data_IF_372224290126
#
_entry.id   IF_372224290126
#
_cell.length_a   1.000
_cell.length_b   1.000
_cell.length_c   1.000
_cell.angle_alpha   90.00
_cell.angle_beta   90.00
_cell.angle_gamma   90.00
#
_symmetry.space_group_name_H-M   'P 1'
#
loop_
_entity.id
_entity.type
_entity.pdbx_description
1 polymer ?
#
# COMPACT_ATOMS: atom_id res chain seq x y z
N UNK A 1 85.39 11.44 -2.94
CA UNK A 1 84.02 11.95 -3.52
C UNK A 1 82.90 10.99 -2.84
N UNK A 2 82.13 11.82 -2.57
CA UNK A 2 80.83 11.18 -1.36
C UNK A 2 79.38 11.82 -2.59
N UNK A 3 78.86 10.57 -3.29
CA UNK A 3 77.70 11.29 -4.00
C UNK A 3 76.70 11.01 -3.02
N UNK A 4 75.75 11.88 -2.52
CA UNK A 4 74.80 11.88 -1.83
C UNK A 4 73.79 11.23 -2.55
N UNK A 5 73.30 10.60 -3.26
CA UNK A 5 71.81 9.87 -2.97
C UNK A 5 70.67 10.64 -2.35
N UNK A 6 70.05 11.55 -3.23
CA UNK A 6 69.03 12.03 -2.07
C UNK A 6 67.57 10.70 -2.49
N UNK A 7 66.80 10.69 -1.72
CA UNK A 7 66.00 9.93 -1.48
C UNK A 7 64.48 10.21 -2.21
N UNK A 8 64.55 9.64 -3.60
CA UNK A 8 63.46 10.05 -4.82
C UNK A 8 61.97 9.07 -3.75
N UNK A 9 61.63 9.31 -2.59
CA UNK A 9 60.33 8.74 -1.73
C UNK A 9 59.63 10.25 -1.52
N UNK A 10 59.71 11.32 -1.62
CA UNK A 10 58.66 12.29 -1.50
C UNK A 10 57.86 12.82 -2.05
N UNK A 11 57.70 12.45 -3.47
CA UNK A 11 56.53 12.34 -4.50
C UNK A 11 55.47 11.79 -5.14
N UNK A 12 54.87 10.67 -3.90
CA UNK A 12 53.62 10.10 -4.12
C UNK A 12 52.52 10.13 -3.40
N UNK A 13 52.06 10.90 -2.68
CA UNK A 13 51.31 10.97 -1.34
C UNK A 13 50.09 12.27 -1.59
N UNK A 14 50.03 12.97 -2.83
CA UNK A 14 49.42 14.00 -3.02
C UNK A 14 48.20 14.00 -4.10
N UNK A 15 47.77 12.60 -4.13
CA UNK A 15 46.33 12.22 -5.27
C UNK A 15 45.33 11.35 -4.47
N UNK A 16 45.11 11.15 -3.45
CA UNK A 16 44.00 10.81 -3.01
C UNK A 16 42.92 11.96 -2.02
N UNK A 17 42.94 13.10 -2.57
CA UNK A 17 41.66 13.74 -2.48
C UNK A 17 40.34 13.02 -2.24
N UNK A 18 39.39 12.69 -1.31
CA UNK A 18 38.54 12.33 -1.80
C UNK A 18 37.17 13.70 -1.98
N UNK A 19 37.02 13.48 -3.58
CA UNK A 19 36.09 14.55 -3.98
C UNK A 19 34.11 13.86 -2.96
N UNK A 20 34.54 14.69 -1.48
CA UNK A 20 33.67 14.70 -1.24
C UNK A 20 32.43 16.13 -1.48
N UNK A 21 32.18 15.45 -2.31
CA UNK A 21 30.99 16.94 -3.08
C UNK A 21 29.38 16.48 -2.51
N UNK A 22 28.79 17.47 -2.08
CA UNK A 22 27.58 16.90 -0.78
C UNK A 22 26.69 16.20 -2.25
N UNK A 23 26.49 15.32 -2.01
CA UNK A 23 25.72 14.93 -2.76
C UNK A 23 24.17 15.04 -3.11
N UNK A 24 24.04 16.18 -4.06
CA UNK A 24 22.67 16.39 -4.15
C UNK A 24 21.70 15.53 -4.24
N UNK A 25 20.28 15.52 -3.26
CA UNK A 25 19.50 14.70 -3.62
C UNK A 25 18.69 14.23 -5.27
N UNK A 26 18.94 13.41 -5.61
CA UNK A 26 18.18 13.18 -7.23
C UNK A 26 17.03 13.61 -7.13
N UNK A 27 16.19 13.31 -6.22
CA UNK A 27 15.02 13.30 -6.35
C UNK A 27 14.29 14.40 -4.76
N UNK A 28 13.60 15.22 -5.13
CA UNK A 28 12.81 16.40 -4.14
C UNK A 28 11.12 16.06 -4.09
N UNK A 29 11.15 15.61 -2.31
CA UNK A 29 10.01 14.93 -2.51
C UNK A 29 9.19 16.16 -1.92
N UNK A 30 8.06 16.32 -2.43
CA UNK A 30 7.24 17.50 -2.25
C UNK A 30 5.69 16.90 -0.99
N UNK A 31 5.64 17.53 -0.20
CA UNK A 31 4.45 16.96 0.90
C UNK A 31 3.25 17.88 0.49
N UNK A 32 1.90 16.97 -0.03
CA UNK A 32 0.57 17.82 -0.63
C UNK A 32 -0.60 17.52 0.39
N UNK A 33 -0.93 17.90 0.53
CA UNK A 33 -2.27 17.41 1.56
C UNK A 33 -3.35 17.78 0.27
N UNK A 34 -3.99 16.51 0.31
CA UNK A 34 -5.78 15.93 -0.46
C UNK A 34 -6.84 15.83 0.29
N UNK A 35 -7.50 16.60 0.18
CA UNK A 35 -8.55 15.96 0.60
C UNK A 35 -9.41 15.11 0.08
N UNK A 36 -9.90 14.31 0.86
CA UNK A 36 -10.63 12.75 0.53
C UNK A 36 -12.09 13.14 0.35
N UNK A 37 -12.59 12.72 -0.55
CA UNK A 37 -13.86 12.37 -0.53
C UNK A 37 -14.52 12.01 0.60
N UNK A 38 -15.67 12.52 1.32
CA UNK A 38 -16.66 11.65 2.31
C UNK A 38 -17.01 10.54 1.82
N UNK A 39 -17.62 10.53 0.96
CA UNK A 39 -17.85 9.17 -0.17
C UNK A 39 -17.11 8.22 0.17
N UNK A 40 -16.16 8.08 0.31
CA UNK A 40 -15.22 7.16 -0.11
C UNK A 40 -14.91 6.41 1.00
N UNK A 41 -15.92 7.05 2.46
CA UNK A 41 -15.19 6.53 3.68
C UNK A 41 -16.03 5.35 4.29
N UNK A 42 -17.34 5.30 3.75
CA UNK A 42 -18.41 4.51 4.05
C UNK A 42 -18.77 3.44 2.63
N UNK A 43 -19.50 2.36 2.74
CA UNK A 43 -20.20 1.86 1.94
C UNK A 43 -21.66 2.63 1.94
N UNK A 44 -22.00 2.48 0.69
CA UNK A 44 -23.41 3.70 0.38
C UNK A 44 -24.56 2.84 0.56
N UNK A 45 -25.77 2.97 0.61
CA UNK A 45 -27.36 2.43 0.55
C UNK A 45 -27.59 1.68 1.66
N UNK A 46 -28.88 1.04 1.58
CA UNK A 46 -29.41 -0.18 2.20
C UNK A 46 -28.79 -1.10 2.61
N UNK A 47 -28.84 -1.72 3.94
CA UNK A 47 -28.16 -2.87 4.13
C UNK A 47 -26.41 -2.76 4.22
N UNK A 48 -25.97 -1.49 4.59
CA UNK A 48 -24.43 -1.51 4.03
C UNK A 48 -23.65 -1.67 5.73
N UNK A 49 -24.22 -1.53 7.00
CA UNK A 49 -24.40 -1.76 8.05
C UNK A 49 -23.29 -2.99 8.39
N UNK A 50 -23.54 -4.14 7.84
CA UNK A 50 -22.59 -5.14 8.04
C UNK A 50 -21.47 -5.31 7.41
N UNK A 51 -21.36 -4.85 6.20
CA UNK A 51 -20.19 -4.73 6.01
C UNK A 51 -19.40 -3.91 6.06
N UNK A 52 -19.54 -2.26 6.28
CA UNK A 52 -18.99 -1.32 6.90
C UNK A 52 -18.73 -1.83 8.70
N UNK A 53 -19.48 -2.47 8.95
CA UNK A 53 -18.59 -3.09 10.31
C UNK A 53 -17.77 -3.67 10.30
N UNK A 54 -17.81 -4.54 9.48
CA UNK A 54 -17.01 -5.52 9.46
C UNK A 54 -15.46 -5.54 8.28
N UNK A 55 -15.77 -4.65 7.36
CA UNK A 55 -14.47 -4.39 6.17
C UNK A 55 -13.88 -3.08 6.44
N UNK A 56 -14.63 -2.62 6.78
CA UNK A 56 -13.33 -0.76 6.43
C UNK A 56 -12.21 -1.00 7.93
N UNK A 57 -12.47 -2.14 8.59
CA UNK A 57 -10.96 -2.05 9.94
C UNK A 57 -9.82 -2.01 8.53
N UNK A 58 -9.99 -2.96 7.62
CA UNK A 58 -8.92 -3.36 6.55
C UNK A 58 -9.09 -3.11 5.12
N UNK A 59 -10.23 -2.66 4.61
CA UNK A 59 -10.85 -1.98 3.19
C UNK A 59 -10.80 -0.79 3.40
N UNK A 60 -10.93 0.29 2.41
CA UNK A 60 -11.80 1.05 1.61
C UNK A 60 -12.97 0.87 1.38
N UNK A 61 -13.87 1.66 1.23
CA UNK A 61 -15.36 1.47 0.82
C UNK A 61 -15.21 0.94 -0.31
N UNK A 62 -14.38 2.44 -1.55
CA UNK A 62 -13.98 2.16 -2.63
C UNK A 62 -12.85 1.24 -3.01
N UNK A 63 -11.86 0.70 -2.76
CA UNK A 63 -11.44 -0.43 -2.66
C UNK A 63 -12.39 -1.54 -3.10
N UNK A 64 -12.82 -2.29 -2.52
CA UNK A 64 -14.17 -2.93 -3.01
C UNK A 64 -15.43 -2.54 -3.86
N UNK A 65 -15.77 -1.65 -3.91
CA UNK A 65 -16.56 -1.09 -5.09
C UNK A 65 -16.21 -0.70 -6.27
N UNK A 66 -14.82 -1.03 -6.14
CA UNK A 66 -14.02 -0.69 -7.83
C UNK A 66 -13.66 -1.86 -8.21
N UNK A 67 -14.04 -2.95 -7.63
CA UNK A 67 -13.79 -4.31 -8.44
C UNK A 67 -14.33 -4.67 -9.25
N UNK A 68 -14.56 -5.61 -10.15
CA UNK A 68 -15.63 -5.69 -11.31
C UNK A 68 -16.62 -6.64 -10.71
N UNK A 69 -17.64 -6.75 -11.12
CA UNK A 69 -18.84 -6.85 -11.42
C UNK A 69 -18.43 -8.74 -10.85
N UNK A 70 -18.75 -9.39 -10.22
CA UNK A 70 -18.67 -10.49 -9.52
C UNK A 70 -20.12 -11.30 -9.67
N UNK A 71 -20.19 -13.07 -9.74
CA UNK A 71 -20.80 -13.59 -9.76
C UNK A 71 -21.34 -14.00 -7.64
N UNK A 72 -22.34 -13.80 -7.38
CA UNK A 72 -22.57 -14.31 -5.88
C UNK A 72 -22.07 -15.28 -5.47
N UNK A 73 -21.72 -16.49 -6.10
CA UNK A 73 -20.43 -17.72 -6.01
C UNK A 73 -18.76 -17.34 -5.60
N UNK A 74 -18.47 -16.16 -6.23
CA UNK A 74 -17.62 -15.70 -6.05
C UNK A 74 -17.23 -14.71 -5.12
N UNK A 75 -18.66 -13.67 -4.72
CA UNK A 75 -17.96 -12.52 -3.64
C UNK A 75 -18.48 -13.64 -2.30
N UNK A 76 -18.97 -14.69 -1.97
CA UNK A 76 -18.92 -15.60 -1.51
C UNK A 76 -17.50 -16.41 -0.54
N UNK A 77 -16.58 -16.87 -1.81
CA UNK A 77 -15.42 -17.18 -2.05
C UNK A 77 -14.57 -16.36 -1.39
N UNK A 78 -14.63 -15.11 -2.13
CA UNK A 78 -14.00 -14.03 -1.73
C UNK A 78 -14.07 -13.61 0.22
N UNK A 79 -15.47 -13.64 0.14
CA UNK A 79 -15.44 -13.38 1.54
C UNK A 79 -15.28 -14.41 3.08
N UNK A 80 -15.22 -15.66 2.68
CA UNK A 80 -14.91 -17.10 3.61
C UNK A 80 -12.90 -16.61 3.07
N UNK A 81 -12.25 -16.14 2.20
CA UNK A 81 -10.61 -16.18 1.94
C UNK A 81 -10.34 -15.03 2.93
N UNK A 82 -11.26 -14.18 3.27
CA UNK A 82 -11.02 -13.06 3.90
C UNK A 82 -10.80 -13.57 5.45
N UNK A 83 -12.17 -14.28 5.86
CA UNK A 83 -11.93 -15.10 7.01
C UNK A 83 -11.04 -15.92 7.33
N UNK A 84 -10.65 -16.98 6.25
CA UNK A 84 -9.86 -18.20 6.57
C UNK A 84 -8.91 -17.66 6.28
N UNK A 85 -8.42 -17.21 5.81
CA UNK A 85 -6.88 -16.79 4.81
C UNK A 85 -6.33 -15.85 5.54
N UNK A 86 -6.58 -14.76 5.53
CA UNK A 86 -6.89 -13.19 6.20
C UNK A 86 -6.90 -13.27 7.94
N UNK A 87 -7.73 -14.33 8.16
CA UNK A 87 -8.34 -14.02 9.49
C UNK A 87 -8.93 -13.15 9.90
N UNK A 88 -9.83 -12.51 8.92
CA UNK A 88 -10.58 -11.05 9.06
C UNK A 88 -11.71 -11.26 10.01
N UNK A 89 -12.22 -10.43 11.24
CA UNK A 89 -12.63 -10.58 12.49
C UNK A 89 -14.02 -10.55 11.90
N UNK A 90 -14.87 -11.13 11.02
CA UNK A 90 -15.90 -10.93 10.52
C UNK A 90 -16.97 -12.03 11.15
N UNK A 91 -17.87 -11.25 11.86
CA UNK A 91 -19.33 -12.08 12.73
C UNK A 91 -19.97 -13.32 11.78
N UNK A 92 -19.96 -14.22 12.06
CA UNK A 92 -20.75 -15.22 10.71
C UNK A 92 -21.86 -14.92 10.82
N UNK A 93 -22.74 -14.22 11.68
CA UNK A 93 -24.38 -13.93 11.15
C UNK A 93 -24.30 -12.51 10.34
N UNK A 94 -23.46 -12.52 10.56
CA UNK A 94 -23.09 -11.07 9.22
C UNK A 94 -23.06 -11.58 7.75
N UNK A 95 -22.17 -12.31 7.92
CA UNK A 95 -21.37 -13.26 6.44
C UNK A 95 -23.04 -12.90 4.91
N UNK A 96 -23.93 -13.63 5.81
CA UNK A 96 -24.42 -13.63 4.28
C UNK A 96 -25.45 -12.21 3.91
N UNK A 97 -25.31 -11.29 4.71
CA UNK A 97 -25.85 -9.89 4.76
C UNK A 97 -24.89 -9.08 3.84
N UNK A 98 -23.70 -9.50 4.30
CA UNK A 98 -22.56 -9.24 3.52
C UNK A 98 -21.97 -9.58 1.96
N UNK A 99 -22.28 -10.80 2.29
CA UNK A 99 -22.55 -11.10 0.80
C UNK A 99 -23.82 -10.61 -0.54
N UNK A 100 -24.72 -10.57 0.28
CA UNK A 100 -26.15 -10.13 -0.46
C UNK A 100 -26.39 -8.88 -0.96
N UNK A 101 -25.34 -8.14 0.06
CA UNK A 101 -25.04 -6.37 -0.23
C UNK A 101 -24.19 -6.51 -1.46
N UNK A 102 -23.08 -7.12 -0.96
CA UNK A 102 -22.16 -6.87 -2.65
C UNK A 102 -22.28 -7.74 -3.84
N UNK A 103 -23.03 -8.65 -3.82
CA UNK A 103 -24.28 -9.03 -5.02
C UNK A 103 -25.47 -8.17 -5.59
N UNK A 104 -26.05 -7.53 -4.47
CA UNK A 104 -27.03 -6.03 -5.03
C UNK A 104 -25.98 -5.17 -5.91
N UNK A 105 -24.80 -4.95 -4.98
CA UNK A 105 -24.12 -3.74 -5.37
C UNK A 105 -23.01 -3.96 -7.14
N UNK A 106 -22.61 -5.08 -6.87
CA UNK A 106 -21.48 -5.29 -7.72
C UNK A 106 -21.68 -6.76 -8.16
N UNK A 107 -23.04 -7.48 -8.38
CA UNK A 107 -22.73 -8.41 -8.95
C UNK A 107 -22.92 -8.42 -10.42
N UNK A 108 -22.47 -9.65 -10.98
CA UNK A 108 -22.58 -9.96 -12.21
C UNK A 108 -23.81 -10.32 -12.30
N UNK A 109 -24.62 -11.01 -13.59
CA UNK A 109 -25.50 -11.47 -14.07
C UNK A 109 -25.22 -13.06 -14.60
#
# INVERSE_FOLDING_TARGET
MSRKTLPLALLMVAILAPISGPAEPLVTLKSVTVDLPDSERMFPGPGSDAITNNCLACHSASMVLNQPALPKSTWQAEVTKMIQNYKAPVNSEDVAAIVDYLTRTKGAE
#
